data_IF_125843494231
#
_entry.id   IF_125843494231
#
_cell.length_a   1.000
_cell.length_b   1.000
_cell.length_c   1.000
_cell.angle_alpha   90.00
_cell.angle_beta   90.00
_cell.angle_gamma   90.00
#
_symmetry.space_group_name_H-M   'P 1'
#
loop_
_entity.id
_entity.type
_entity.pdbx_description
1 polymer ?
#
# COMPACT_ATOMS: atom_id res chain seq x y z
N UNK A 1 18.26 6.52 13.12
CA UNK A 1 17.93 6.11 11.72
C UNK A 1 16.17 6.14 11.03
N UNK A 2 16.03 6.58 9.88
CA UNK A 2 14.69 7.08 9.44
C UNK A 2 14.58 5.97 8.64
N UNK A 3 12.99 6.24 8.84
CA UNK A 3 12.36 4.70 8.19
C UNK A 3 10.92 5.50 7.06
N UNK A 4 10.78 4.92 6.59
CA UNK A 4 9.41 5.41 6.06
C UNK A 4 8.76 4.01 6.17
N UNK A 5 7.69 3.99 6.20
CA UNK A 5 6.46 3.22 6.83
C UNK A 5 5.59 2.99 5.94
N UNK A 6 5.17 2.91 4.69
CA UNK A 6 3.94 3.09 3.89
C UNK A 6 2.83 2.08 4.49
N UNK A 7 1.29 2.82 4.45
CA UNK A 7 0.00 2.12 4.95
C UNK A 7 0.30 1.92 6.45
N UNK A 8 0.72 2.82 7.41
CA UNK A 8 1.76 3.02 8.44
C UNK A 8 0.29 3.79 9.34
N UNK A 9 -1.25 3.94 9.12
CA UNK A 9 -2.32 4.39 9.07
C UNK A 9 -2.95 3.30 9.32
N UNK A 10 -3.04 2.46 8.79
CA UNK A 10 -3.95 0.86 8.94
C UNK A 10 -3.43 0.27 10.58
N UNK A 11 -4.33 -0.51 10.58
CA UNK A 11 -4.42 -2.24 11.52
C UNK A 11 -2.50 -2.18 12.06
N UNK A 12 -2.19 -3.05 11.41
CA UNK A 12 -0.81 -3.35 10.90
C UNK A 12 0.41 -2.84 10.73
N UNK A 13 -0.17 -1.33 10.23
CA UNK A 13 1.04 -0.67 9.78
C UNK A 13 1.11 0.38 11.19
N UNK A 14 -0.26 0.62 11.97
CA UNK A 14 -0.11 2.01 13.13
C UNK A 14 0.57 0.81 14.54
N UNK A 15 0.40 -0.38 14.76
CA UNK A 15 0.40 -0.99 16.10
C UNK A 15 2.24 -1.51 15.68
N UNK A 16 3.06 -1.42 14.35
CA UNK A 16 4.07 -1.33 14.06
C UNK A 16 5.13 0.03 14.38
N UNK A 17 4.33 1.04 13.63
CA UNK A 17 4.87 2.41 14.02
C UNK A 17 4.90 2.91 15.22
N UNK A 18 3.94 2.79 15.88
CA UNK A 18 3.65 2.67 17.53
C UNK A 18 5.13 1.69 18.31
N UNK A 19 4.87 0.11 17.83
CA UNK A 19 6.04 -0.55 18.57
C UNK A 19 7.65 -0.22 18.37
N UNK A 20 7.78 0.59 17.00
CA UNK A 20 8.58 1.44 16.87
C UNK A 20 9.48 2.36 17.02
N UNK A 21 8.38 3.07 17.47
CA UNK A 21 8.85 4.63 18.67
C UNK A 21 9.04 4.42 19.76
N UNK A 22 8.49 3.58 20.75
CA UNK A 22 9.19 2.92 21.95
C UNK A 22 10.44 1.93 21.91
N UNK A 23 10.53 1.18 21.00
CA UNK A 23 11.50 0.30 20.98
C UNK A 23 12.83 1.08 20.84
N UNK A 24 12.56 1.96 19.70
CA UNK A 24 14.00 2.53 18.80
C UNK A 24 14.00 4.27 19.14
N UNK A 25 13.60 4.91 20.38
CA UNK A 25 13.36 6.11 20.57
C UNK A 25 14.46 7.47 20.16
N UNK A 26 15.40 6.52 19.39
CA UNK A 26 17.01 7.36 18.33
C UNK A 26 16.06 7.45 16.83
N UNK A 27 15.53 6.74 16.73
CA UNK A 27 14.66 7.16 15.47
C UNK A 27 13.58 7.92 14.69
N UNK A 28 13.42 8.06 13.89
CA UNK A 28 12.92 8.97 12.94
C UNK A 28 11.94 7.92 12.07
N UNK A 29 10.06 8.48 12.21
CA UNK A 29 9.42 7.46 11.37
C UNK A 29 8.74 8.75 10.16
N UNK A 30 8.64 8.29 8.74
CA UNK A 30 7.84 8.92 8.35
C UNK A 30 6.59 7.54 7.87
N UNK A 31 5.05 8.10 8.16
CA UNK A 31 4.15 7.35 7.69
C UNK A 31 3.95 7.54 6.35
N UNK A 32 3.90 6.86 5.33
CA UNK A 32 3.28 7.56 3.87
C UNK A 32 1.63 6.82 3.71
N UNK A 33 0.61 7.57 3.79
CA UNK A 33 -0.98 6.69 3.83
C UNK A 33 -1.59 7.62 2.76
N UNK A 34 -2.29 6.90 2.11
CA UNK A 34 -3.08 7.32 1.18
C UNK A 34 -5.00 7.57 2.11
N UNK A 35 -5.07 7.12 3.52
CA UNK A 35 -5.99 7.56 4.04
C UNK A 35 -6.88 7.29 3.08
N UNK A 36 -7.07 6.19 2.83
CA UNK A 36 -8.71 4.95 1.96
C UNK A 36 -9.28 5.16 3.56
N UNK A 37 -10.06 4.02 2.89
CA UNK A 37 -11.11 3.29 4.12
C UNK A 37 -10.77 2.44 4.85
N UNK A 38 -9.42 1.81 5.04
CA UNK A 38 -8.72 1.32 6.34
C UNK A 38 -7.41 1.86 7.21
N UNK A 39 -7.17 3.04 6.53
CA UNK A 39 -6.39 4.06 6.95
C UNK A 39 -7.16 5.13 8.19
N UNK A 40 -6.59 5.00 9.51
CA UNK A 40 -7.08 5.94 10.68
C UNK A 40 -5.72 7.16 11.20
N UNK A 41 -6.12 8.52 10.49
CA UNK A 41 -5.30 9.24 11.63
C UNK A 41 -5.18 9.22 12.95
N UNK A 42 -6.12 8.82 13.62
CA UNK A 42 -6.08 8.54 14.97
C UNK A 42 -5.30 7.80 15.37
N UNK A 43 -5.28 6.41 14.87
CA UNK A 43 -4.15 5.10 15.18
C UNK A 43 -2.81 6.21 15.52
N UNK A 44 -2.37 6.72 15.28
CA UNK A 44 -0.93 7.63 15.08
C UNK A 44 -1.30 8.90 16.67
N UNK A 45 -2.25 9.28 17.08
CA UNK A 45 -2.37 9.82 18.12
C UNK A 45 -1.56 9.55 19.09
N UNK A 46 -1.34 10.28 20.00
CA UNK A 46 -0.23 10.20 20.85
C UNK A 46 1.06 10.42 20.91
N UNK A 47 1.55 9.67 19.19
CA UNK A 47 2.99 9.77 19.08
C UNK A 47 3.25 11.25 19.11
N UNK A 48 4.58 11.70 19.11
CA UNK A 48 5.70 12.55 19.03
C UNK A 48 5.78 13.50 17.59
N UNK A 49 5.02 14.52 17.06
CA UNK A 49 5.15 14.84 15.71
C UNK A 49 6.26 15.25 15.20
N UNK A 50 7.39 15.62 16.36
CA UNK A 50 9.01 15.52 15.69
C UNK A 50 9.50 14.46 15.34
N UNK A 51 9.06 13.33 16.01
CA UNK A 51 10.00 11.87 15.61
C UNK A 51 8.93 11.31 14.59
N UNK A 52 7.12 11.50 14.39
CA UNK A 52 6.46 10.35 14.08
C UNK A 52 5.63 11.27 12.76
N UNK A 53 5.92 11.83 11.53
CA UNK A 53 5.66 12.43 10.29
C UNK A 53 4.41 11.49 9.96
N UNK A 54 3.41 12.20 9.63
CA UNK A 54 2.00 11.87 8.33
C UNK A 54 2.69 12.32 7.10
N UNK A 55 2.71 11.50 5.81
CA UNK A 55 2.57 12.67 4.48
C UNK A 55 1.03 11.87 4.03
N UNK A 56 0.36 12.51 3.71
CA UNK A 56 -1.15 11.50 3.17
C UNK A 56 -0.67 11.98 1.40
N UNK A 57 -0.58 10.64 1.07
CA UNK A 57 0.40 10.12 -0.83
C UNK A 57 -0.64 9.10 -1.05
N UNK A 58 -0.62 8.65 -2.31
CA UNK A 58 -0.48 8.08 -3.24
C UNK A 58 0.98 7.26 -3.28
N UNK A 59 1.20 5.43 -2.85
CA UNK A 59 2.57 4.60 -3.12
C UNK A 59 2.41 4.81 -4.54
N UNK A 60 1.34 5.14 -5.59
CA UNK A 60 1.49 4.90 -6.49
C UNK A 60 1.77 5.97 -7.60
N UNK A 61 2.06 7.04 -6.65
CA UNK A 61 2.67 8.77 -7.26
C UNK A 61 4.04 8.92 -6.99
N UNK A 62 4.80 8.70 -8.24
CA UNK A 62 6.49 8.97 -7.74
C UNK A 62 6.60 10.26 -7.29
N UNK A 63 6.34 11.41 -7.21
CA UNK A 63 6.18 12.76 -6.76
C UNK A 63 6.30 12.51 -5.49
N UNK A 64 5.43 11.98 -4.79
CA UNK A 64 5.62 11.48 -3.25
C UNK A 64 6.26 10.43 -2.75
N UNK A 65 6.34 9.37 -3.26
CA UNK A 65 7.77 8.16 -3.30
C UNK A 65 8.87 8.28 -3.07
N UNK A 66 9.25 9.26 -4.39
CA UNK A 66 10.67 9.28 -4.59
C UNK A 66 11.31 10.13 -3.56
N UNK A 67 10.73 11.61 -3.27
CA UNK A 67 11.67 12.05 -1.87
C UNK A 67 11.12 11.26 -0.56
N UNK A 68 10.59 10.69 -0.26
CA UNK A 68 10.28 9.97 1.01
C UNK A 68 11.27 9.06 1.22
N UNK A 69 11.36 7.68 0.21
CA UNK A 69 12.63 6.93 -0.39
C UNK A 69 13.64 7.65 0.03
N UNK A 70 14.01 8.69 -0.41
CA UNK A 70 15.65 9.35 -0.62
C UNK A 70 15.43 9.93 0.50
N UNK A 71 14.49 10.44 1.08
CA UNK A 71 14.90 10.70 2.62
C UNK A 71 14.97 9.42 3.67
N UNK A 72 14.90 8.57 3.36
CA UNK A 72 14.67 7.26 4.36
C UNK A 72 15.61 6.01 4.43
N UNK A 73 16.38 5.34 5.59
CA UNK A 73 17.85 4.40 5.55
C UNK A 73 16.50 3.07 5.10
N UNK A 74 15.45 3.28 5.31
CA UNK A 74 14.73 1.62 5.00
C UNK A 74 13.09 2.54 4.53
N UNK A 75 12.48 1.13 4.15
CA UNK A 75 11.11 0.90 4.09
C UNK A 75 10.70 -0.32 4.02
N UNK A 76 9.47 0.05 5.34
CA UNK A 76 8.54 -1.13 5.50
C UNK A 76 7.62 -0.94 4.62
N UNK A 77 6.98 -1.67 3.94
CA UNK A 77 5.68 -1.44 2.99
C UNK A 77 4.66 -2.63 3.15
N UNK A 78 3.50 -1.71 4.33
CA UNK A 78 2.44 -2.31 4.60
C UNK A 78 1.30 -1.62 3.45
N UNK A 79 1.17 -1.05 2.86
CA UNK A 79 0.18 -0.29 1.46
C UNK A 79 -0.15 -1.14 1.24
N UNK A 80 -1.32 -1.75 0.75
CA UNK A 80 -2.62 -2.50 0.29
C UNK A 80 -3.42 -2.54 0.36
N UNK A 81 -4.51 -2.53 -0.94
CA UNK A 81 -6.08 -2.92 -0.71
C UNK A 81 -6.21 -4.17 -0.54
N UNK A 82 -6.66 -4.44 0.94
CA UNK A 82 -6.51 -5.87 1.91
C UNK A 82 -7.89 -6.35 1.61
N UNK A 83 -9.13 -5.85 1.00
CA UNK A 83 -9.90 -6.39 1.23
C UNK A 83 -10.39 -7.54 0.12
N UNK A 84 -10.68 -8.74 0.48
CA UNK A 84 -11.08 -9.78 -0.25
C UNK A 84 -12.12 -9.68 -1.32
N UNK A 85 -13.26 -8.88 -0.55
CA UNK A 85 -14.18 -8.76 -1.51
C UNK A 85 -14.65 -7.86 -2.81
N UNK A 86 -13.61 -6.61 -2.46
CA UNK A 86 -12.66 -5.96 -3.61
C UNK A 86 -12.53 -6.50 -4.69
N UNK A 87 -12.06 -7.83 -4.58
CA UNK A 87 -10.86 -8.75 -5.74
C UNK A 87 -12.39 -9.14 -6.68
N UNK A 88 -13.45 -9.77 -6.01
CA UNK A 88 -14.11 -10.25 -6.41
C UNK A 88 -15.46 -9.79 -7.45
N UNK A 89 -15.60 -8.37 -7.01
CA UNK A 89 -16.70 -7.22 -7.90
C UNK A 89 -15.77 -6.86 -9.46
N UNK A 90 -14.60 -7.37 -9.34
CA UNK A 90 -13.90 -7.27 -10.94
C UNK A 90 -14.25 -8.32 -12.01
N UNK A 91 -14.81 -9.65 -11.34
CA UNK A 91 -14.76 -10.86 -12.24
C UNK A 91 -15.91 -10.79 -13.17
N UNK A 92 -17.07 -9.59 -13.02
CA UNK A 92 -18.09 -9.30 -13.74
C UNK A 92 -17.94 -8.78 -14.91
N UNK A 93 -16.85 -8.48 -15.76
CA UNK A 93 -16.38 -7.41 -16.72
C UNK A 93 -15.87 -8.14 -17.98
N UNK A 94 -15.35 -9.37 -17.27
CA UNK A 94 -14.19 -9.87 -18.39
C UNK A 94 -14.77 -11.57 -19.12
N UNK A 95 -16.10 -10.42 -20.26
CA UNK A 95 -16.38 -11.61 -20.86
C UNK A 95 -15.09 -12.27 -22.25
N UNK A 96 -14.77 -13.49 -21.88
CA UNK A 96 -13.96 -14.47 -22.88
C UNK A 96 -14.55 -14.32 -23.82
N UNK A 97 -13.99 -13.76 -25.33
CA UNK A 97 -14.54 -13.92 -26.40
C UNK A 97 -14.13 -15.44 -27.03
N UNK A 98 -14.61 -16.02 -27.05
CA UNK A 98 -14.81 -17.34 -27.75
C UNK A 98 -13.66 -17.40 -28.86
N UNK A 99 -12.50 -18.19 -28.82
CA UNK A 99 -11.59 -18.13 -30.05
C UNK A 99 -12.47 -19.01 -30.93
N UNK A 100 -12.96 -18.00 -32.31
CA UNK A 100 -13.56 -18.89 -33.15
C UNK A 100 -12.21 -19.40 -34.30
N UNK A 101 -11.22 -20.03 -34.14
CA UNK A 101 -10.78 -20.43 -35.33
C UNK A 101 -9.85 -22.13 -34.96
N UNK A 102 -10.32 -22.75 -35.18
CA UNK A 102 -10.09 -24.13 -35.23
C UNK A 102 -10.23 -25.17 -36.66
N UNK A 103 -9.76 -25.19 -37.69
CA UNK A 103 -10.05 -26.07 -38.48
C UNK A 103 -11.15 -27.09 -39.09
N UNK A 104 -11.77 -26.79 -39.92
CA UNK A 104 -12.26 -28.13 -40.65
C UNK A 104 -11.96 -28.10 -42.48
N UNK A 105 -10.82 -28.32 -42.66
CA UNK A 105 -10.28 -28.70 -43.70
C UNK A 105 -10.32 -30.15 -44.26
N UNK A 106 -11.26 -31.19 -44.03
CA UNK A 106 -11.09 -32.63 -44.69
C UNK A 106 -11.66 -32.87 -46.03
N UNK A 107 -10.68 -32.95 -47.48
CA UNK A 107 -11.02 -33.73 -48.70
C UNK A 107 -12.22 -34.58 -48.55
N UNK A 108 -12.91 -34.48 -49.57
CA UNK A 108 -13.13 -35.40 -50.76
C UNK A 108 -13.48 -34.86 -52.15
N UNK A 109 -12.58 -36.57 -52.75
CA UNK A 109 -12.63 -36.48 -53.91
C UNK A 109 -14.06 -36.44 -54.84
#
# INVERSE_FOLDING_TARGET
MKILVTGGAGFIGSNFVRYVYQERPDWQITVLDKLTYAGNKANLDGLDKSRVKLVIGDICDESVVDPAVSDADAVVHFAAESHVDNSVHSISSRTVSPASSFASKTASA
#
